data_IF_489913999139
#
_entry.id   IF_489913999139
#
_cell.length_a   1.000
_cell.length_b   1.000
_cell.length_c   1.000
_cell.angle_alpha   90.00
_cell.angle_beta   90.00
_cell.angle_gamma   90.00
#
_symmetry.space_group_name_H-M   'P 1'
#
loop_
_entity.id
_entity.type
_entity.pdbx_description
1 polymer ?
#
# COMPACT_ATOMS: atom_id res chain seq x y z
N UNK A 1 -15.66 -8.21 -3.68
CA UNK A 1 -15.00 -7.42 -3.01
C UNK A 1 -14.59 -7.40 -1.88
N UNK A 2 -13.42 -7.34 -1.13
CA UNK A 2 -13.23 -6.96 0.53
C UNK A 2 -12.44 -5.60 0.51
N UNK A 3 -12.90 -4.72 1.17
CA UNK A 3 -12.62 -3.47 1.14
C UNK A 3 -12.13 -2.98 2.33
N UNK A 4 -10.73 -2.00 2.60
CA UNK A 4 -10.07 -1.36 3.68
C UNK A 4 -9.83 -0.17 3.59
N UNK A 5 -10.20 0.40 4.55
CA UNK A 5 -10.25 1.70 4.80
C UNK A 5 -8.98 1.61 5.97
N UNK A 6 -7.94 2.82 6.30
CA UNK A 6 -7.39 3.16 7.08
C UNK A 6 -6.56 4.55 6.76
N UNK A 7 -6.44 5.18 7.91
CA UNK A 7 -6.48 6.58 7.81
C UNK A 7 -5.05 7.03 9.01
N UNK A 8 -4.48 7.66 8.79
CA UNK A 8 -3.31 7.96 10.42
C UNK A 8 -2.65 9.53 9.70
N UNK A 9 -2.98 10.43 10.91
CA UNK A 9 -1.79 11.79 10.56
C UNK A 9 -0.57 11.32 11.23
N UNK A 10 -0.03 12.13 9.84
CA UNK A 10 1.38 12.06 9.70
C UNK A 10 2.16 13.16 10.24
N UNK A 11 3.29 13.67 10.80
CA UNK A 11 3.72 15.09 11.55
C UNK A 11 5.05 15.44 10.21
N UNK A 12 4.47 15.91 8.85
CA UNK A 12 5.10 16.50 7.82
C UNK A 12 4.05 16.42 7.28
N UNK A 13 4.35 17.78 6.06
CA UNK A 13 3.85 18.55 4.54
C UNK A 13 3.85 17.10 4.08
N UNK A 14 2.71 17.47 3.48
CA UNK A 14 1.63 16.35 2.05
C UNK A 14 3.19 16.25 1.33
N UNK A 15 3.99 17.20 0.69
CA UNK A 15 4.67 16.86 -0.11
C UNK A 15 5.94 16.09 0.02
N UNK A 16 5.94 16.11 1.39
CA UNK A 16 7.15 15.09 1.96
C UNK A 16 6.74 14.01 2.18
N UNK A 17 5.34 13.76 2.51
CA UNK A 17 4.76 12.48 2.64
C UNK A 17 4.75 11.73 1.05
N UNK A 18 4.07 12.76 0.36
CA UNK A 18 3.94 12.21 -1.19
C UNK A 18 5.31 11.62 -1.61
N UNK A 19 6.20 12.17 -1.17
CA UNK A 19 7.85 12.03 -1.88
C UNK A 19 8.40 10.57 -1.62
N UNK A 20 7.84 10.18 -0.44
CA UNK A 20 8.12 8.65 0.33
C UNK A 20 7.26 7.92 -0.57
N UNK A 21 5.92 8.41 -0.72
CA UNK A 21 4.92 7.27 -1.12
C UNK A 21 4.95 6.84 -2.74
N UNK A 22 4.96 7.95 -3.52
CA UNK A 22 5.48 7.50 -4.83
C UNK A 22 6.69 7.28 -5.50
N UNK A 23 7.33 6.69 -4.40
CA UNK A 23 8.36 5.42 -4.76
C UNK A 23 8.20 4.57 -4.23
N UNK A 24 7.68 3.11 -5.37
CA UNK A 24 6.44 2.28 -5.10
C UNK A 24 7.33 1.34 -4.32
N UNK A 25 8.66 1.35 -5.19
CA UNK A 25 9.84 -0.07 -4.87
C UNK A 25 10.24 0.20 -3.38
N UNK A 26 9.92 1.26 -2.37
CA UNK A 26 10.89 1.36 -1.47
C UNK A 26 9.21 0.46 -0.09
N UNK A 27 8.44 0.63 -0.81
CA UNK A 27 7.44 -0.18 0.28
C UNK A 27 7.97 -1.37 1.28
N UNK A 28 8.77 -1.85 0.59
CA UNK A 28 9.00 -3.55 0.61
C UNK A 28 10.23 -3.51 1.94
N UNK A 29 10.58 -1.70 2.55
CA UNK A 29 10.81 -1.19 3.37
C UNK A 29 10.14 -1.24 4.75
N UNK A 30 8.70 -1.27 4.22
CA UNK A 30 7.56 -0.46 5.06
C UNK A 30 6.83 -1.62 5.35
N UNK A 31 7.28 -2.80 4.90
CA UNK A 31 6.28 -4.21 5.66
C UNK A 31 7.23 -5.13 5.63
N UNK A 32 7.25 -5.85 6.59
CA UNK A 32 7.88 -7.36 7.04
C UNK A 32 7.08 -7.87 5.87
N UNK A 33 5.92 -7.98 5.35
CA UNK A 33 5.19 -9.16 4.52
C UNK A 33 5.55 -8.70 3.47
N UNK A 34 6.05 -7.92 2.59
CA UNK A 34 6.84 -7.40 1.37
C UNK A 34 8.37 -7.63 1.49
N UNK A 35 8.19 -9.02 0.84
CA UNK A 35 9.62 -9.51 0.39
C UNK A 35 10.27 -8.50 -0.30
N UNK A 36 10.13 -7.82 -1.99
CA UNK A 36 10.36 -6.97 -2.96
C UNK A 36 9.84 -7.19 -3.91
N UNK A 37 9.97 -5.35 -4.23
CA UNK A 37 9.07 -5.13 -5.15
C UNK A 37 10.20 -4.82 -6.54
N UNK A 38 9.75 -4.84 -7.40
CA UNK A 38 10.39 -5.11 -8.87
C UNK A 38 9.88 -3.93 -9.63
N UNK A 39 10.65 -2.73 -10.57
CA UNK A 39 10.31 -1.92 -11.06
C UNK A 39 10.30 -2.74 -12.48
N UNK A 40 9.03 -2.55 -13.04
CA UNK A 40 9.00 -3.04 -14.32
C UNK A 40 9.27 -1.67 -15.39
N UNK A 41 9.02 -0.86 -15.29
CA UNK A 41 9.14 0.29 -16.40
C UNK A 41 7.62 1.06 -16.55
N UNK A 42 7.05 2.39 -16.96
CA UNK A 42 6.63 2.63 -17.34
C UNK A 42 4.93 2.31 -16.20
N UNK A 43 6.13 2.81 -14.48
CA UNK A 43 4.82 2.89 -13.25
C UNK A 43 3.95 1.97 -13.68
N UNK A 44 4.65 0.68 -13.85
CA UNK A 44 4.59 -0.40 -13.47
C UNK A 44 5.65 -1.38 -12.12
N UNK A 45 5.09 -2.43 -11.53
CA UNK A 45 5.78 -2.55 -10.44
C UNK A 45 5.25 -4.30 -9.79
N UNK A 46 6.19 -5.21 -9.87
CA UNK A 46 5.85 -6.15 -9.76
C UNK A 46 5.78 -6.46 -7.92
N UNK A 47 5.13 -7.00 -7.66
CA UNK A 47 5.54 -7.09 -5.93
C UNK A 47 5.31 -8.45 -5.38
N UNK A 48 6.18 -9.20 -4.70
CA UNK A 48 6.69 -10.18 -3.74
C UNK A 48 5.92 -10.16 -2.45
N UNK A 49 5.11 -10.90 -2.28
CA UNK A 49 4.42 -11.03 -0.59
C UNK A 49 4.55 -12.22 -0.16
N UNK A 50 4.75 -12.13 1.23
CA UNK A 50 4.42 -13.62 2.10
C UNK A 50 3.61 -13.27 3.28
N UNK A 51 2.63 -13.67 3.58
CA UNK A 51 1.39 -13.57 4.42
C UNK A 51 0.42 -14.96 4.54
N UNK A 52 -0.17 -15.81 5.41
CA UNK A 52 -0.41 -16.38 5.72
C UNK A 52 -0.05 -18.33 4.59
N UNK A 53 1.35 -18.43 5.12
CA UNK A 53 2.60 -19.28 4.77
C UNK A 53 2.26 -18.95 3.16
N UNK A 54 2.08 -18.68 2.65
CA UNK A 54 2.15 -18.50 1.26
C UNK A 54 2.62 -17.14 0.39
N UNK A 55 3.27 -17.60 -0.91
CA UNK A 55 4.11 -16.46 -1.60
C UNK A 55 2.72 -15.65 -2.67
N UNK A 56 2.91 -14.98 -2.64
CA UNK A 56 1.71 -13.85 -3.63
C UNK A 56 2.77 -13.19 -4.41
N UNK A 57 2.22 -13.61 -5.45
CA UNK A 57 2.94 -12.04 -6.44
C UNK A 57 2.08 -11.10 -7.46
N UNK A 58 1.72 -10.36 -7.94
CA UNK A 58 0.78 -9.40 -8.54
C UNK A 58 1.65 -8.44 -9.18
N UNK A 59 1.23 -7.67 -10.35
CA UNK A 59 1.76 -6.83 -10.97
C UNK A 59 0.70 -5.67 -10.98
N UNK A 60 1.20 -4.41 -10.63
CA UNK A 60 0.16 -3.32 -10.63
C UNK A 60 0.77 -2.29 -11.24
N UNK A 61 -0.28 -1.21 -12.06
CA UNK A 61 0.03 0.11 -12.94
C UNK A 61 -0.22 0.91 -11.76
N UNK A 62 0.55 2.10 -11.75
CA UNK A 62 -0.05 3.36 -10.95
C UNK A 62 -0.85 3.84 -11.80
N UNK A 63 -1.71 3.98 -11.60
CA UNK A 63 -3.06 4.82 -12.26
C UNK A 63 -2.96 5.96 -12.41
N UNK A 64 -2.53 6.91 -11.11
CA UNK A 64 -2.53 7.99 -10.31
C UNK A 64 -1.69 8.37 -10.15
N UNK A 65 -0.98 9.47 -10.25
CA UNK A 65 -0.04 10.33 -9.77
C UNK A 65 -0.03 11.74 -9.76
N UNK A 66 -0.69 12.17 -9.00
CA UNK A 66 -1.08 13.51 -8.71
C UNK A 66 -0.58 14.23 -7.09
N UNK A 67 0.65 14.46 -7.47
CA UNK A 67 1.38 15.21 -6.51
C UNK A 67 0.35 16.65 -5.73
N UNK A 68 0.65 16.70 -4.55
CA UNK A 68 0.84 15.87 -3.46
C UNK A 68 -0.38 15.08 -2.81
N UNK A 69 -0.99 15.43 -3.48
CA UNK A 69 -2.50 14.52 -3.29
C UNK A 69 -3.44 13.56 -3.37
N UNK A 70 -2.76 12.82 -4.20
CA UNK A 70 -3.65 11.63 -4.60
C UNK A 70 -2.17 10.52 -5.31
N UNK A 71 -2.25 9.00 -4.85
CA UNK A 71 -1.49 8.02 -5.81
C UNK A 71 -2.69 6.80 -5.93
N UNK A 72 -2.98 6.42 -6.68
CA UNK A 72 -3.62 5.30 -6.69
C UNK A 72 -2.94 3.98 -7.86
N UNK A 73 -3.22 3.21 -7.73
CA UNK A 73 -3.14 1.48 -8.15
C UNK A 73 -4.09 0.74 -8.96
N UNK A 74 -3.91 0.09 -9.77
CA UNK A 74 -4.68 -1.31 -9.75
C UNK A 74 -3.53 -2.22 -10.05
N UNK A 75 -4.06 -3.56 -9.90
CA UNK A 75 -3.58 -4.73 -10.48
C UNK A 75 -3.78 -5.11 -11.76
N UNK A 76 -3.04 -5.18 -12.62
CA UNK A 76 -2.95 -5.90 -14.30
C UNK A 76 -2.54 -6.84 -14.18
N UNK A 77 -2.00 -7.91 -13.19
CA UNK A 77 -2.03 -9.46 -13.38
C UNK A 77 -1.86 -9.86 -12.31
N UNK A 78 -1.86 -10.90 -11.64
CA UNK A 78 -2.39 -11.94 -10.30
C UNK A 78 -3.23 -11.63 -9.44
N UNK A 79 -3.09 -11.23 -8.11
CA UNK A 79 -4.09 -11.69 -7.11
C UNK A 79 -4.58 -9.82 -7.42
N UNK A 80 -5.98 -9.56 -7.85
CA UNK A 80 -6.72 -8.56 -8.08
C UNK A 80 -6.83 -7.95 -7.23
N UNK A 81 -6.34 -6.60 -7.00
CA UNK A 81 -6.49 -5.49 -5.87
C UNK A 81 -6.16 -4.12 -6.67
N UNK A 82 -7.21 -3.04 -5.93
CA UNK A 82 -6.84 -1.87 -6.69
C UNK A 82 -6.71 -0.54 -5.08
N UNK A 83 -6.14 0.84 -5.18
CA UNK A 83 -6.03 1.01 -3.72
C UNK A 83 -5.84 2.62 -4.36
N UNK A 84 -5.78 3.45 -3.34
CA UNK A 84 -5.75 4.78 -3.39
C UNK A 84 -5.01 5.41 -1.77
N UNK A 85 -3.74 6.04 -2.26
CA UNK A 85 -3.86 7.42 -1.13
C UNK A 85 -4.18 8.47 -1.43
N UNK A 86 -5.22 9.02 -0.54
CA UNK A 86 -5.20 10.54 -0.39
C UNK A 86 -4.62 11.34 0.87
N UNK A 87 -4.10 12.50 0.04
CA UNK A 87 -3.56 13.21 1.32
C UNK A 87 -4.07 14.47 1.39
N UNK A 88 -4.20 14.92 2.58
CA UNK A 88 -4.63 16.15 2.83
C UNK A 88 -3.93 16.94 4.12
N UNK A 89 -3.22 18.22 3.82
CA UNK A 89 -3.41 18.98 4.80
C UNK A 89 -3.72 19.08 6.18
N UNK A 90 -3.18 18.99 7.29
CA UNK A 90 -4.24 19.09 8.70
C UNK A 90 -3.16 19.98 9.80
N UNK A 91 -3.31 20.63 10.72
CA UNK A 91 -2.40 21.89 11.41
C UNK A 91 -1.28 20.72 12.06
N UNK A 92 -1.33 19.37 12.14
CA UNK A 92 -0.09 18.77 12.29
C UNK A 92 0.15 18.23 11.60
N UNK A 93 0.19 18.38 10.31
CA UNK A 93 1.06 17.96 8.87
C UNK A 93 -0.20 17.14 8.35
N UNK A 94 -0.09 15.88 7.85
CA UNK A 94 -0.89 15.46 7.00
C UNK A 94 -1.30 14.37 7.20
N UNK A 95 -3.10 14.26 6.72
CA UNK A 95 -4.19 13.34 7.20
C UNK A 95 -3.79 12.33 5.58
N UNK A 96 -3.73 11.19 5.91
CA UNK A 96 -2.94 10.07 4.74
C UNK A 96 -4.80 9.22 5.04
N UNK A 97 -5.10 8.90 4.00
CA UNK A 97 -6.24 8.58 4.07
C UNK A 97 -6.17 7.04 2.80
N UNK A 98 -6.09 5.97 2.99
CA UNK A 98 -5.92 4.73 2.16
C UNK A 98 -6.85 3.81 2.16
N UNK A 99 -7.40 3.34 0.97
CA UNK A 99 -8.70 2.65 0.34
C UNK A 99 -8.18 1.72 -0.55
N UNK A 100 -8.26 0.54 0.05
CA UNK A 100 -7.48 -0.60 -0.61
C UNK A 100 -9.04 -1.65 -0.69
N UNK A 101 -9.23 -2.14 -2.00
CA UNK A 101 -10.15 -2.79 -2.45
C UNK A 101 -8.92 -4.42 -2.77
N UNK A 102 -9.97 -5.87 -2.66
CA UNK A 102 -8.90 -6.61 -3.47
C UNK A 102 -9.82 -7.80 -3.61
N UNK A 103 -9.41 -8.82 -4.64
CA UNK A 103 -10.18 -10.31 -4.05
C UNK A 103 -9.35 -11.31 -4.44
N UNK A 104 -9.43 -12.37 -4.02
CA UNK A 104 -9.30 -14.24 -4.08
C UNK A 104 -10.18 -14.64 -4.79
N UNK A 105 -9.38 -15.28 -6.07
CA UNK A 105 -10.37 -16.02 -6.68
C UNK A 105 -10.50 -17.38 -6.51
N UNK A 106 -9.95 -17.91 -5.56
CA UNK A 106 -10.02 -19.39 -5.10
C UNK A 106 -11.40 -19.67 -4.64
N UNK A 107 -12.48 -20.23 -5.20
CA UNK A 107 -13.92 -20.69 -4.03
C UNK A 107 -13.42 -21.52 -3.02
N UNK A 108 -12.62 -22.34 -3.18
CA UNK A 108 -12.19 -23.49 -2.55
C UNK A 108 -12.04 -23.10 -0.54
N UNK A 109 -10.93 -21.89 -1.13
CA UNK A 109 -9.82 -21.09 -0.41
C UNK A 109 -10.19 -19.93 0.28
N UNK A 110 -11.45 -19.32 -0.58
CA UNK A 110 -12.09 -18.05 -0.32
C UNK A 110 -12.18 -17.10 0.93
N UNK A 111 -13.25 -18.05 1.64
CA UNK A 111 -13.84 -18.16 3.01
C UNK A 111 -12.47 -18.07 3.53
N UNK A 112 -11.52 -19.07 3.90
CA UNK A 112 -10.89 -19.37 4.62
C UNK A 112 -9.61 -18.47 4.76
N UNK A 113 -9.06 -17.97 3.02
CA UNK A 113 -8.39 -16.91 3.01
C UNK A 113 -8.48 -15.18 3.29
N UNK A 114 -9.73 -15.70 2.80
CA UNK A 114 -10.79 -14.10 3.06
C UNK A 114 -10.65 -13.37 4.83
N UNK A 115 -11.15 -14.51 5.49
CA UNK A 115 -10.82 -14.49 7.03
C UNK A 115 -9.50 -14.04 7.73
N UNK A 116 -8.62 -14.60 6.96
CA UNK A 116 -7.07 -14.48 7.18
C UNK A 116 -6.44 -13.71 6.73
N UNK A 117 -7.20 -12.75 5.33
CA UNK A 117 -6.16 -11.99 4.86
C UNK A 117 -6.28 -10.52 4.98
N UNK A 118 -8.45 -10.28 5.80
CA UNK A 118 -8.25 -8.82 6.23
C UNK A 118 -7.59 -8.10 7.56
N UNK A 119 -7.25 -9.44 8.26
CA UNK A 119 -6.47 -8.20 9.52
C UNK A 119 -4.79 -8.25 8.70
N UNK A 120 -4.61 -9.15 8.01
CA UNK A 120 -3.41 -9.21 7.25
C UNK A 120 -3.25 -7.85 6.23
N UNK A 121 -4.21 -7.66 5.69
CA UNK A 121 -4.33 -6.26 4.75
C UNK A 121 -3.96 -5.12 5.42
N UNK A 122 -4.90 -5.11 6.80
CA UNK A 122 -4.89 -4.05 7.60
C UNK A 122 -3.91 -3.92 8.57
N UNK A 123 -2.73 -4.92 9.08
CA UNK A 123 -1.69 -5.27 9.28
C UNK A 123 -1.03 -4.08 8.30
N UNK A 124 -0.63 -4.55 7.30
CA UNK A 124 0.73 -4.45 6.01
C UNK A 124 -0.17 -2.94 5.91
N UNK A 125 -1.09 -2.41 6.28
CA UNK A 125 -1.47 -0.79 5.72
C UNK A 125 -0.89 0.05 6.96
N UNK A 126 -0.99 -0.61 7.98
CA UNK A 126 -0.59 -0.03 9.35
C UNK A 126 0.32 0.20 9.59
N UNK A 127 1.48 -0.59 8.98
CA UNK A 127 3.08 -0.53 9.33
C UNK A 127 3.64 0.00 8.29
N UNK A 128 3.39 0.33 6.88
CA UNK A 128 3.46 1.64 5.94
C UNK A 128 3.26 2.85 6.40
N UNK A 129 2.40 2.97 7.05
CA UNK A 129 2.00 4.23 7.69
C UNK A 129 3.08 4.34 8.61
N UNK A 130 3.20 3.42 9.69
CA UNK A 130 3.70 3.57 10.90
C UNK A 130 5.42 3.82 10.45
N UNK A 131 5.88 3.35 9.31
CA UNK A 131 6.93 3.28 8.94
C UNK A 131 8.16 4.31 8.00
N UNK A 132 6.36 4.96 6.92
CA UNK A 132 6.85 6.31 6.55
C UNK A 132 7.18 7.51 7.62
N UNK A 133 6.10 7.26 8.74
CA UNK A 133 6.13 8.44 9.42
C UNK A 133 7.41 8.17 10.35
N UNK A 134 8.02 7.20 10.55
CA UNK A 134 9.44 6.75 11.02
C UNK A 134 10.76 7.24 10.40
N UNK A 135 10.36 7.20 9.04
CA UNK A 135 11.29 7.61 8.22
C UNK A 135 11.36 8.97 8.07
N UNK A 136 10.21 9.74 7.75
CA UNK A 136 10.21 11.19 7.70
C UNK A 136 10.91 11.99 9.12
N UNK A 137 10.97 11.28 10.61
CA UNK A 137 11.86 12.13 11.06
C UNK A 137 13.81 11.24 11.56
N UNK A 138 13.57 10.46 10.60
CA UNK A 138 14.64 9.61 10.98
C UNK A 138 16.10 10.61 10.08
N UNK A 139 15.62 11.67 9.42
CA UNK A 139 16.55 12.12 8.77
C UNK A 139 16.57 13.63 9.02
N UNK A 140 16.04 14.29 10.34
CA UNK A 140 16.14 15.34 11.17
C UNK A 140 16.68 15.21 12.04
#
# INVERSE_FOLDING_TARGET
MATIEHSAVLHAPPEQVFALLERVENFADYSDMIEAIEPLGESRYRWHVHAVGMDWSFDVLVTERKAPSTLAWESIDGVRNQGRYELSSVPEGTCVRLTVEYQIRNKLVEKAVSRASQPLVNQVSRQILERVEARLHASG
#
